data_IF_520260890303
#
_entry.id   IF_520260890303
#
_cell.length_a   1.000
_cell.length_b   1.000
_cell.length_c   1.000
_cell.angle_alpha   90.00
_cell.angle_beta   90.00
_cell.angle_gamma   90.00
#
_symmetry.space_group_name_H-M   'P 1'
#
loop_
_entity.id
_entity.type
_entity.pdbx_description
1 polymer ?
#
# COMPACT_ATOMS: atom_id res chain seq x y z
N UNK A 1 -8.84 -20.73 -10.58
CA UNK A 1 -8.04 -19.86 -12.13
C UNK A 1 -9.19 -20.13 -12.90
N UNK A 2 -9.19 -21.22 -13.69
CA UNK A 2 -10.42 -21.48 -14.92
C UNK A 2 -11.46 -20.85 -14.55
N UNK A 3 -12.26 -20.22 -13.69
CA UNK A 3 -13.66 -20.05 -13.26
C UNK A 3 -13.38 -18.61 -13.51
N UNK A 4 -12.29 -17.75 -12.83
CA UNK A 4 -12.43 -16.72 -12.68
C UNK A 4 -11.96 -16.14 -14.15
N UNK A 5 -11.48 -16.51 -14.87
CA UNK A 5 -11.25 -16.18 -15.80
C UNK A 5 -12.37 -16.41 -16.86
N UNK A 6 -13.19 -16.89 -16.94
CA UNK A 6 -14.80 -17.38 -17.53
C UNK A 6 -15.39 -15.87 -17.38
N UNK A 7 -15.46 -15.50 -16.25
CA UNK A 7 -16.48 -14.57 -15.82
C UNK A 7 -15.78 -13.24 -16.12
N UNK A 8 -14.16 -13.02 -16.06
CA UNK A 8 -13.74 -11.99 -15.85
C UNK A 8 -12.68 -11.83 -16.93
N UNK A 9 -12.73 -12.01 -18.34
CA UNK A 9 -11.65 -11.51 -19.28
C UNK A 9 -10.69 -10.68 -19.05
N UNK A 10 -9.29 -10.95 -19.46
CA UNK A 10 -8.34 -10.37 -19.31
C UNK A 10 -8.48 -9.04 -20.33
N UNK A 11 -8.23 -7.73 -19.97
CA UNK A 11 -7.98 -7.14 -21.11
C UNK A 11 -6.71 -5.88 -20.95
N UNK A 12 -6.18 -5.35 -21.96
CA UNK A 12 -5.33 -4.21 -22.38
C UNK A 12 -6.01 -2.88 -21.42
N UNK A 13 -5.03 -1.87 -21.23
CA UNK A 13 -5.59 -0.35 -20.74
C UNK A 13 -6.48 -0.18 -21.52
N UNK A 14 -7.64 1.01 -21.25
CA UNK A 14 -8.06 1.47 -22.43
C UNK A 14 -7.29 2.52 -23.11
N UNK A 15 -7.08 3.18 -22.56
CA UNK A 15 -6.45 4.25 -22.86
C UNK A 15 -4.54 4.09 -22.53
N UNK A 16 -3.90 4.42 -23.76
CA UNK A 16 -2.21 4.02 -23.53
C UNK A 16 -1.70 5.30 -23.53
N UNK A 17 -2.11 6.01 -21.64
CA UNK A 17 -1.65 7.55 -21.36
C UNK A 17 -0.43 7.15 -20.11
N UNK A 18 1.01 7.78 -20.20
CA UNK A 18 1.86 7.84 -19.33
C UNK A 18 1.03 8.40 -18.21
N UNK A 19 1.58 7.81 -16.74
CA UNK A 19 0.94 8.82 -15.64
C UNK A 19 1.76 9.58 -15.26
N UNK A 20 1.63 10.52 -14.28
CA UNK A 20 2.82 10.82 -13.60
C UNK A 20 2.86 10.37 -12.36
N UNK A 21 4.03 10.33 -11.88
CA UNK A 21 4.32 9.74 -10.31
C UNK A 21 5.12 10.31 -9.86
N UNK A 22 4.98 10.40 -8.38
CA UNK A 22 5.68 11.63 -7.53
C UNK A 22 6.13 10.63 -6.06
N UNK A 23 7.45 11.36 -6.47
CA UNK A 23 8.90 10.66 -5.30
C UNK A 23 8.73 11.41 -4.24
N UNK A 24 8.60 11.65 -2.76
CA UNK A 24 8.78 12.04 -1.64
C UNK A 24 10.13 12.03 -1.10
N UNK A 25 11.09 12.74 -0.53
CA UNK A 25 12.18 12.52 0.40
C UNK A 25 11.99 13.28 1.45
N UNK A 26 12.09 12.73 2.66
CA UNK A 26 12.36 13.37 3.57
C UNK A 26 13.83 13.64 4.18
N UNK A 27 14.23 14.75 4.05
CA UNK A 27 15.69 14.97 4.43
C UNK A 27 15.96 16.03 5.78
N UNK A 28 16.66 15.87 6.44
CA UNK A 28 16.77 16.64 7.56
C UNK A 28 18.44 17.55 7.29
N UNK A 29 18.18 18.67 7.15
CA UNK A 29 19.00 19.90 6.58
C UNK A 29 19.27 21.62 7.78
N UNK A 30 20.23 21.61 7.76
CA UNK A 30 20.82 22.90 8.99
C UNK A 30 20.03 24.18 7.71
N UNK A 31 19.86 24.29 6.26
CA UNK A 31 19.69 25.31 5.47
C UNK A 31 18.84 24.64 4.55
N UNK A 32 18.06 25.47 3.68
CA UNK A 32 17.45 24.97 2.45
C UNK A 32 18.33 24.38 1.21
N UNK A 33 17.97 22.76 1.24
CA UNK A 33 18.59 22.41 0.54
C UNK A 33 18.72 21.98 -0.78
N UNK A 34 19.62 22.48 -1.73
CA UNK A 34 19.46 22.14 -3.28
C UNK A 34 19.17 20.70 -3.52
N UNK A 35 18.80 20.67 -4.71
CA UNK A 35 18.12 19.57 -5.12
C UNK A 35 18.69 19.80 -7.12
N UNK A 36 19.77 18.87 -7.71
CA UNK A 36 19.81 18.37 -8.94
C UNK A 36 18.87 17.02 -9.21
N UNK A 37 18.79 16.89 -10.63
CA UNK A 37 18.15 15.77 -11.14
C UNK A 37 19.14 15.54 -12.40
N UNK A 38 19.31 14.45 -12.80
CA UNK A 38 19.68 13.50 -13.77
C UNK A 38 18.70 12.45 -14.61
N UNK A 39 18.73 12.21 -15.85
CA UNK A 39 17.98 11.03 -15.90
C UNK A 39 19.58 10.46 -16.97
N UNK A 40 19.58 8.47 -16.40
CA UNK A 40 20.18 7.55 -17.16
C UNK A 40 19.35 6.83 -17.92
N UNK A 41 19.49 6.31 -19.11
CA UNK A 41 19.19 5.40 -19.83
C UNK A 41 20.11 3.88 -19.29
N UNK A 42 18.94 3.07 -19.02
CA UNK A 42 19.45 1.84 -18.81
C UNK A 42 19.15 1.35 -19.58
N UNK A 43 19.61 0.12 -20.21
CA UNK A 43 19.90 -0.88 -21.17
C UNK A 43 19.86 -2.10 -20.55
N UNK A 44 18.76 -3.23 -20.37
CA UNK A 44 18.81 -4.53 -20.05
C UNK A 44 18.39 -5.46 -21.26
N UNK A 45 19.17 -5.08 -22.75
CA UNK A 45 18.82 -5.93 -24.18
C UNK A 45 17.56 -6.54 -23.99
N UNK A 46 16.45 -6.12 -23.59
CA UNK A 46 14.86 -6.46 -23.96
C UNK A 46 14.21 -5.64 -24.71
N UNK A 47 14.96 -4.20 -25.67
CA UNK A 47 14.69 -2.98 -26.23
C UNK A 47 13.66 -2.38 -25.65
N UNK A 48 13.29 -2.39 -24.21
CA UNK A 48 12.71 -1.23 -23.95
C UNK A 48 13.32 -0.27 -23.42
N UNK A 49 13.12 0.72 -23.51
CA UNK A 49 14.09 1.88 -22.45
C UNK A 49 13.39 1.74 -21.02
N UNK A 50 14.60 1.68 -20.47
CA UNK A 50 14.54 2.04 -18.80
C UNK A 50 15.43 2.91 -18.56
N UNK A 51 14.95 3.87 -17.42
CA UNK A 51 15.13 5.28 -17.05
C UNK A 51 15.65 4.87 -15.57
N UNK A 52 16.62 5.71 -15.02
CA UNK A 52 16.90 6.03 -13.94
C UNK A 52 17.12 6.98 -13.64
N UNK A 53 16.14 7.68 -12.18
CA UNK A 53 16.07 9.19 -11.74
C UNK A 53 17.48 9.29 -10.87
N UNK A 54 18.01 9.83 -10.75
CA UNK A 54 19.00 10.15 -9.97
C UNK A 54 18.66 12.07 -9.43
N UNK A 55 18.74 11.70 -8.05
CA UNK A 55 18.51 13.07 -7.06
C UNK A 55 19.53 12.80 -6.28
N UNK A 56 20.62 14.59 -7.08
CA UNK A 56 21.50 14.91 -5.74
C UNK A 56 21.15 15.65 -5.25
N UNK A 57 21.37 15.72 -3.67
CA UNK A 57 20.62 16.57 -2.28
C UNK A 57 21.66 16.91 -1.76
N UNK A 58 22.46 18.28 -1.92
CA UNK A 58 23.63 19.33 -1.38
C UNK A 58 22.62 19.73 0.25
N UNK A 59 23.45 19.11 1.05
CA UNK A 59 23.49 20.16 2.22
C UNK A 59 22.67 19.07 3.24
N UNK A 60 22.53 18.18 2.92
CA UNK A 60 21.85 17.11 4.18
C UNK A 60 22.65 16.84 5.33
N UNK A 61 22.34 16.84 6.55
CA UNK A 61 22.84 16.72 7.34
C UNK A 61 23.39 15.16 7.91
N UNK A 62 24.21 14.58 7.79
CA UNK A 62 24.91 13.37 7.65
C UNK A 62 24.28 12.96 8.71
N UNK A 63 24.15 13.13 9.96
CA UNK A 63 23.21 12.31 11.02
C UNK A 63 22.65 13.07 11.56
N UNK A 64 21.84 13.49 10.69
CA UNK A 64 20.61 13.85 10.72
C UNK A 64 19.53 12.78 10.38
N UNK A 65 18.34 12.79 11.03
CA UNK A 65 16.96 12.09 10.24
C UNK A 65 16.07 12.92 10.23
N UNK A 66 15.58 12.92 9.28
CA UNK A 66 13.99 13.44 8.92
C UNK A 66 12.69 11.95 8.98
N UNK A 67 11.94 12.42 9.73
CA UNK A 67 10.69 11.61 9.78
C UNK A 67 9.62 12.03 9.09
N UNK A 68 8.83 10.63 8.34
CA UNK A 68 7.48 11.97 7.72
C UNK A 68 6.73 12.49 8.72
N UNK A 69 5.51 12.81 8.53
CA UNK A 69 4.67 13.30 9.44
C UNK A 69 3.82 12.48 9.85
N UNK A 70 3.62 12.65 11.39
CA UNK A 70 2.21 11.42 12.09
C UNK A 70 1.28 12.24 11.60
N UNK A 71 0.50 11.19 11.95
CA UNK A 71 -1.13 10.89 11.44
C UNK A 71 -2.19 11.81 12.55
N UNK A 72 -3.29 12.96 11.87
CA UNK A 72 -4.21 13.59 12.70
C UNK A 72 -5.06 12.49 12.70
N UNK A 73 -6.15 12.29 13.59
CA UNK A 73 -7.06 10.78 13.76
C UNK A 73 -8.27 11.00 14.74
N UNK A 74 -9.24 10.25 14.39
CA UNK A 74 -10.41 10.22 15.23
C UNK A 74 -10.93 8.38 15.37
N UNK A 75 -10.85 7.96 16.84
CA UNK A 75 -11.47 6.83 16.65
C UNK A 75 -13.40 6.74 16.11
N UNK A 76 -13.12 5.76 15.60
CA UNK A 76 -14.68 5.84 14.60
C UNK A 76 -15.80 4.55 15.74
N UNK A 77 -16.66 5.77 15.95
CA UNK A 77 -17.69 5.03 16.84
C UNK A 77 -18.83 4.62 15.69
N UNK A 78 -18.78 3.01 15.99
CA UNK A 78 -20.05 2.56 15.27
C UNK A 78 -21.44 3.02 15.07
N UNK A 79 -21.96 3.99 15.02
CA UNK A 79 -23.28 4.81 14.84
C UNK A 79 -23.93 3.73 13.95
N UNK A 80 -25.00 3.68 13.82
CA UNK A 80 -26.00 2.96 13.00
C UNK A 80 -26.16 4.29 12.16
N UNK A 81 -25.77 3.60 10.94
CA UNK A 81 -25.71 4.36 9.52
C UNK A 81 -27.25 5.19 9.70
N UNK A 82 -27.27 6.07 9.09
CA UNK A 82 -28.44 7.11 8.79
C UNK A 82 -28.41 6.96 7.06
N UNK A 83 -27.57 7.09 6.69
CA UNK A 83 -27.60 6.92 5.16
C UNK A 83 -27.67 5.29 4.30
N UNK A 84 -28.31 4.56 3.29
CA UNK A 84 -28.52 3.51 2.96
C UNK A 84 -26.88 4.05 1.97
N UNK A 85 -26.90 2.27 1.77
CA UNK A 85 -25.69 1.98 0.53
C UNK A 85 -25.92 3.03 -0.66
N UNK A 86 -27.31 2.40 -1.07
CA UNK A 86 -27.66 3.11 -2.36
C UNK A 86 -27.71 4.85 -2.42
N UNK A 87 -27.33 5.20 -1.47
CA UNK A 87 -26.93 6.88 -1.46
C UNK A 87 -25.76 7.35 -1.48
N UNK A 88 -25.16 6.46 -1.09
CA UNK A 88 -23.35 6.00 -1.05
C UNK A 88 -23.00 5.51 -2.17
N UNK A 89 -23.31 4.73 -3.23
CA UNK A 89 -23.21 3.73 -4.18
C UNK A 89 -21.67 4.43 -4.95
N UNK A 90 -21.99 5.60 -5.23
CA UNK A 90 -20.68 6.14 -6.03
C UNK A 90 -19.94 6.27 -5.44
N UNK A 91 -19.66 6.43 -4.15
CA UNK A 91 -18.63 6.94 -3.00
C UNK A 91 -17.82 5.41 -2.88
N UNK A 92 -18.67 4.25 -2.71
CA UNK A 92 -18.40 2.85 -2.49
C UNK A 92 -18.16 2.16 -3.52
N UNK A 93 -18.22 2.19 -4.70
CA UNK A 93 -18.07 1.51 -6.39
C UNK A 93 -16.53 1.46 -6.40
N UNK A 94 -15.96 0.25 -6.73
CA UNK A 94 -14.97 -0.21 -7.28
C UNK A 94 -14.44 1.01 -8.53
N UNK A 95 -12.90 1.38 -8.59
CA UNK A 95 -13.00 2.38 -9.63
C UNK A 95 -12.09 1.52 -10.27
N UNK A 96 -11.55 1.21 -11.81
CA UNK A 96 -10.61 0.64 -12.92
C UNK A 96 -10.21 1.65 -13.62
N UNK A 97 -8.83 2.61 -13.41
CA UNK A 97 -8.21 3.50 -14.20
C UNK A 97 -8.22 3.49 -15.97
N UNK A 98 -8.73 4.12 -17.03
CA UNK A 98 -8.60 3.72 -18.26
C UNK A 98 -7.22 3.27 -18.83
N UNK A 99 -6.06 3.89 -17.79
CA UNK A 99 -4.56 3.25 -18.43
C UNK A 99 -4.15 2.04 -17.66
N UNK A 100 -5.12 1.52 -16.96
CA UNK A 100 -4.72 0.25 -16.46
C UNK A 100 -5.27 -1.16 -17.16
N UNK A 101 -4.71 -2.18 -17.67
CA UNK A 101 -5.37 -3.39 -17.80
C UNK A 101 -6.16 -3.90 -16.76
N UNK A 102 -6.39 -4.88 -16.95
CA UNK A 102 -7.62 -5.64 -15.79
C UNK A 102 -6.48 -6.86 -16.00
N UNK A 103 -6.56 -7.69 -15.28
CA UNK A 103 -6.39 -9.31 -15.10
C UNK A 103 -6.76 -10.15 -13.85
N UNK A 104 -7.70 -10.77 -13.82
CA UNK A 104 -8.53 -11.18 -12.42
C UNK A 104 -7.34 -12.06 -11.91
N UNK A 105 -6.39 -13.19 -12.58
CA UNK A 105 -5.28 -13.79 -12.30
C UNK A 105 -4.71 -13.17 -12.44
N UNK A 106 -3.39 -12.75 -10.96
CA UNK A 106 -1.61 -11.82 -12.01
C UNK A 106 -1.26 -13.04 -12.68
N UNK A 107 -0.23 -12.12 -13.50
CA UNK A 107 0.41 -12.71 -14.53
C UNK A 107 2.01 -12.98 -13.75
N UNK A 108 2.27 -14.15 -13.57
CA UNK A 108 3.50 -14.18 -13.42
C UNK A 108 3.98 -14.12 -14.25
N UNK A 109 5.04 -13.59 -14.00
CA UNK A 109 6.39 -13.23 -14.56
C UNK A 109 7.82 -13.47 -13.48
N UNK A 110 7.40 -14.31 -12.68
CA UNK A 110 8.99 -15.30 -12.12
C UNK A 110 8.69 -16.43 -12.21
N UNK A 111 9.73 -17.11 -12.09
CA UNK A 111 9.72 -18.67 -12.10
C UNK A 111 10.00 -18.77 -10.85
N UNK A 112 8.94 -19.55 -10.26
CA UNK A 112 9.25 -19.68 -8.89
C UNK A 112 10.90 -19.97 -8.00
N UNK A 113 11.82 -19.29 -7.25
CA UNK A 113 12.73 -20.22 -7.07
C UNK A 113 12.46 -20.65 -5.76
N UNK A 114 12.77 -21.69 -5.68
CA UNK A 114 12.35 -22.48 -4.61
C UNK A 114 13.18 -21.85 -3.26
N UNK A 115 12.82 -21.28 -2.30
CA UNK A 115 13.48 -21.15 -0.94
C UNK A 115 13.65 -21.57 -0.27
N UNK A 116 14.89 -22.11 0.31
CA UNK A 116 15.25 -22.89 1.33
C UNK A 116 14.86 -22.21 2.75
N UNK A 117 13.97 -23.08 3.24
CA UNK A 117 12.72 -22.53 4.36
C UNK A 117 14.05 -22.65 5.71
N UNK A 118 14.27 -21.30 6.32
CA UNK A 118 15.30 -21.60 7.30
C UNK A 118 14.18 -22.32 8.51
N UNK A 119 14.82 -23.16 9.52
CA UNK A 119 14.30 -24.19 10.54
C UNK A 119 13.39 -23.24 11.22
N UNK A 120 12.64 -23.60 12.06
CA UNK A 120 11.00 -22.67 12.26
C UNK A 120 12.14 -22.24 13.66
N UNK A 121 11.92 -21.27 14.04
CA UNK A 121 12.14 -20.41 15.43
C UNK A 121 10.82 -21.03 16.48
N UNK A 122 11.72 -21.59 17.78
CA UNK A 122 10.58 -21.84 18.48
C UNK A 122 9.71 -21.16 19.11
N UNK A 123 9.61 -19.76 18.49
CA UNK A 123 8.45 -18.78 18.52
C UNK A 123 7.62 -19.11 17.65
N UNK A 124 6.28 -19.16 18.38
CA UNK A 124 5.40 -19.08 17.61
C UNK A 124 4.41 -17.98 17.20
N UNK A 125 5.59 -17.54 15.99
CA UNK A 125 5.24 -16.33 15.11
C UNK A 125 4.20 -16.55 14.10
N UNK A 126 2.94 -15.92 14.20
CA UNK A 126 1.50 -16.22 13.17
C UNK A 126 2.09 -16.25 11.37
N UNK A 127 2.81 -17.88 11.75
CA UNK A 127 3.47 -18.02 9.94
C UNK A 127 2.80 -19.16 9.56
N UNK A 128 1.84 -19.69 10.16
CA UNK A 128 0.64 -20.99 9.90
C UNK A 128 0.40 -20.81 8.55
N UNK A 129 0.95 -21.64 7.82
CA UNK A 129 0.70 -22.09 6.94
C UNK A 129 0.20 -23.49 6.56
N UNK A 130 -1.26 -23.59 5.96
CA UNK A 130 -2.26 -24.77 6.41
C UNK A 130 -1.59 -25.99 4.83
N UNK A 131 -1.16 -26.95 5.29
CA UNK A 131 -0.92 -27.61 4.27
C UNK A 131 0.45 -26.98 3.25
N UNK A 132 0.10 -27.42 1.64
CA UNK A 132 1.02 -27.44 0.90
C UNK A 132 1.24 -25.41 1.08
N UNK A 133 1.92 -25.09 0.60
CA UNK A 133 2.49 -23.44 0.38
C UNK A 133 2.33 -23.76 -1.32
N UNK A 134 1.36 -23.25 -1.74
CA UNK A 134 1.07 -22.77 -3.30
C UNK A 134 1.06 -21.49 -3.36
N UNK A 135 1.92 -20.08 -2.62
CA UNK A 135 1.41 -19.00 -2.76
C UNK A 135 2.66 -18.94 -4.35
N UNK A 136 2.25 -17.70 -4.71
CA UNK A 136 3.58 -17.27 -5.57
C UNK A 136 3.81 -15.81 -5.82
N UNK A 137 4.92 -15.64 -6.15
CA UNK A 137 5.23 -13.70 -6.31
C UNK A 137 4.96 -13.53 -7.84
N UNK A 138 4.32 -12.62 -7.83
CA UNK A 138 4.24 -11.97 -9.31
C UNK A 138 4.44 -10.55 -9.40
N UNK A 139 4.70 -9.83 -10.19
CA UNK A 139 4.47 -8.55 -10.53
C UNK A 139 3.50 -7.95 -11.24
N UNK A 140 1.99 -8.09 -10.93
CA UNK A 140 1.66 -7.52 -12.03
C UNK A 140 1.04 -6.08 -11.56
N UNK A 141 0.86 -5.42 -12.59
CA UNK A 141 0.43 -4.65 -12.01
C UNK A 141 -0.40 -3.29 -12.86
N UNK A 142 -1.29 -4.37 -13.43
CA UNK A 142 -3.37 -4.37 -13.45
C UNK A 142 -3.92 -4.00 -12.55
N UNK A 143 -5.03 -3.96 -13.01
CA UNK A 143 -6.15 -4.09 -11.85
C UNK A 143 -6.33 -5.72 -11.74
N UNK A 144 -6.82 -5.72 -10.57
CA UNK A 144 -6.51 -5.40 -9.01
C UNK A 144 -5.41 -5.46 -8.28
N UNK A 145 -4.39 -5.92 -9.01
CA UNK A 145 -3.11 -6.07 -7.84
C UNK A 145 -2.22 -4.79 -8.13
N UNK A 146 -2.32 -3.84 -9.04
CA UNK A 146 -2.38 -2.76 -9.17
C UNK A 146 -3.00 -1.74 -7.73
N UNK A 147 -3.71 -1.78 -6.61
CA UNK A 147 -4.51 -1.64 -5.82
C UNK A 147 -4.14 -2.24 -4.72
N UNK A 148 -3.22 -3.01 -4.59
CA UNK A 148 -2.81 -3.71 -3.05
C UNK A 148 -1.25 -3.34 -2.92
N UNK A 149 -0.69 -3.61 -1.79
CA UNK A 149 0.56 -2.79 -1.72
C UNK A 149 1.28 -3.02 -0.29
N UNK A 150 2.47 -2.69 0.03
CA UNK A 150 2.78 -2.66 0.96
C UNK A 150 2.96 -1.52 2.13
N UNK A 151 2.47 -1.64 3.39
CA UNK A 151 2.26 -0.74 4.49
C UNK A 151 3.72 -0.70 4.97
N UNK A 152 4.71 0.40 5.41
CA UNK A 152 5.40 0.51 5.86
C UNK A 152 4.69 1.55 7.62
N UNK A 153 5.35 1.10 8.49
CA UNK A 153 5.59 1.86 9.59
C UNK A 153 6.86 1.84 10.87
N UNK A 154 6.65 2.35 11.74
CA UNK A 154 7.93 1.91 12.84
C UNK A 154 7.74 1.04 13.48
N UNK A 155 6.36 -0.03 13.37
CA UNK A 155 6.43 -0.97 14.21
C UNK A 155 6.57 -2.33 12.73
N UNK A 156 7.06 -1.93 11.63
CA UNK A 156 7.18 -2.74 10.51
C UNK A 156 6.67 -2.86 9.66
N UNK A 157 5.88 -3.88 8.58
CA UNK A 157 5.43 -3.38 7.95
C UNK A 157 4.10 -4.79 7.85
N UNK A 158 3.33 -4.14 7.29
CA UNK A 158 1.88 -5.02 6.60
C UNK A 158 1.83 -5.04 5.01
N UNK A 159 0.28 -5.49 5.04
CA UNK A 159 -0.38 -5.36 3.59
C UNK A 159 -1.59 -4.44 3.55
N UNK A 160 -1.62 -3.64 2.80
CA UNK A 160 -2.93 -2.50 2.82
C UNK A 160 -3.57 -2.77 1.10
N UNK A 161 -4.84 -1.95 0.92
CA UNK A 161 -6.13 -2.01 0.07
C UNK A 161 -5.56 -0.54 -0.29
N UNK A 162 -6.56 -0.20 -1.79
CA UNK A 162 -6.86 0.97 -2.00
C UNK A 162 -8.25 1.04 -1.97
N UNK A 163 -9.39 1.51 -1.45
CA UNK A 163 -10.50 1.64 -1.08
C UNK A 163 -11.78 2.35 -1.71
N UNK A 164 -10.57 3.60 -2.19
CA UNK A 164 -10.83 5.05 -2.84
C UNK A 164 -9.56 5.74 -2.97
N UNK A 165 -9.90 7.24 -3.35
CA UNK A 165 -9.33 7.98 -4.59
C UNK A 165 -7.81 8.09 -3.47
N UNK A 166 -8.04 8.13 -1.64
CA UNK A 166 -7.03 8.16 -1.32
C UNK A 166 -7.16 7.54 0.11
N UNK A 167 -7.79 6.40 0.61
CA UNK A 167 -8.27 5.96 1.39
C UNK A 167 -7.73 4.12 1.40
N UNK A 168 -6.59 4.07 2.24
CA UNK A 168 -5.97 3.20 2.46
C UNK A 168 -6.72 2.27 3.00
N UNK A 169 -6.78 0.79 3.16
CA UNK A 169 -6.94 -0.03 4.02
C UNK A 169 -5.93 -1.08 4.67
N UNK A 170 -6.15 -1.13 6.12
CA UNK A 170 -4.97 -1.86 6.46
C UNK A 170 -5.55 -2.36 7.93
N UNK A 171 -4.39 -3.22 8.44
CA UNK A 171 -4.81 -3.74 10.02
C UNK A 171 -4.24 -2.43 10.63
N UNK A 172 -4.94 -2.89 12.28
CA UNK A 172 -4.99 -1.86 12.87
C UNK A 172 -3.11 -2.15 13.60
N UNK A 173 -3.39 -3.46 13.63
CA UNK A 173 -1.94 -3.95 14.85
C UNK A 173 -0.82 -3.71 13.71
N UNK A 174 -0.64 -3.42 12.80
CA UNK A 174 0.54 -2.38 12.18
C UNK A 174 0.99 -1.33 12.17
N UNK A 175 -0.23 -0.26 12.82
CA UNK A 175 -0.53 0.85 12.84
C UNK A 175 0.75 1.46 14.46
N UNK A 176 1.69 2.50 14.49
CA UNK A 176 2.37 2.81 15.23
C UNK A 176 1.08 3.62 16.47
N UNK A 177 0.29 3.60 17.09
CA UNK A 177 -0.51 3.92 18.10
C UNK A 177 0.43 4.73 18.77
N UNK A 178 1.60 4.93 18.99
CA UNK A 178 2.86 5.85 20.18
C UNK A 178 3.35 6.70 19.73
N UNK A 179 2.23 7.89 19.28
CA UNK A 179 2.68 9.00 18.33
C UNK A 179 2.64 10.28 19.15
N UNK A 180 3.78 11.35 19.01
CA UNK A 180 3.76 12.16 19.77
C UNK A 180 2.56 12.96 20.47
N UNK A 181 2.53 14.07 20.88
CA UNK A 181 1.08 14.41 21.35
C UNK A 181 0.57 15.34 20.39
N UNK A 182 -0.56 15.37 20.60
CA UNK A 182 -1.42 16.14 19.28
C UNK A 182 -1.37 15.48 18.12
N UNK A 183 -0.98 13.79 18.20
CA UNK A 183 -1.40 13.01 17.02
C UNK A 183 -1.70 12.08 16.91
N UNK A 184 -2.55 10.95 16.45
CA UNK A 184 -3.26 9.60 17.08
C UNK A 184 -2.39 8.42 16.60
N UNK A 185 -1.72 8.86 15.61
CA UNK A 185 -0.59 7.79 15.06
C UNK A 185 0.59 7.93 14.72
N UNK A 186 1.78 7.48 14.93
CA UNK A 186 3.01 7.89 14.14
C UNK A 186 2.90 7.59 12.26
N UNK A 187 3.63 7.62 11.80
CA UNK A 187 3.78 7.55 9.94
C UNK A 187 3.16 6.60 9.48
N UNK A 188 2.59 6.06 8.38
CA UNK A 188 2.03 5.29 8.07
C UNK A 188 2.91 5.48 5.90
N UNK A 189 3.42 4.83 5.87
CA UNK A 189 3.27 4.37 4.06
C UNK A 189 3.11 3.72 3.10
N UNK A 190 2.38 3.83 2.09
CA UNK A 190 2.02 2.71 1.25
C UNK A 190 2.59 2.83 0.07
N UNK A 191 3.11 1.74 -0.57
CA UNK A 191 3.88 1.54 -1.77
C UNK A 191 2.79 0.42 -2.50
N UNK A 192 1.91 0.77 -3.39
CA UNK A 192 1.17 0.24 -4.44
C UNK A 192 2.00 -0.91 -5.06
N UNK A 193 1.73 -1.96 -5.73
CA UNK A 193 2.33 -2.79 -6.04
C UNK A 193 4.17 -3.29 -5.78
N UNK A 194 4.34 -3.14 -4.83
CA UNK A 194 5.76 -3.28 -4.44
C UNK A 194 5.90 -3.94 -4.44
N UNK A 195 7.23 -4.45 -5.53
CA UNK A 195 8.16 -5.88 -5.63
C UNK A 195 9.79 -5.38 -5.24
N UNK A 196 10.03 -6.10 -4.45
CA UNK A 196 11.83 -6.13 -4.31
C UNK A 196 12.34 -4.53 -4.57
N UNK A 197 11.95 -3.56 -3.99
CA UNK A 197 12.26 -1.99 -3.98
C UNK A 197 11.47 -1.60 -5.01
N UNK A 198 10.71 -2.24 -5.87
CA UNK A 198 9.90 -1.52 -7.12
C UNK A 198 8.66 -0.89 -6.38
N UNK A 199 8.39 -0.13 -6.93
CA UNK A 199 7.64 1.11 -6.49
C UNK A 199 6.71 1.35 -8.01
N UNK A 200 5.70 0.79 -8.49
CA UNK A 200 5.52 1.30 -10.29
C UNK A 200 4.62 2.67 -10.31
N UNK A 201 3.88 2.73 -9.04
CA UNK A 201 2.68 3.33 -9.11
C UNK A 201 3.29 4.69 -7.66
N UNK A 202 4.38 5.18 -7.54
CA UNK A 202 4.45 6.26 -6.80
C UNK A 202 4.49 5.19 -5.02
N UNK A 203 4.89 6.29 -4.28
CA UNK A 203 4.38 5.94 -2.54
C UNK A 203 3.61 6.77 -1.75
N UNK A 204 2.87 6.72 -0.62
CA UNK A 204 2.20 7.82 -0.18
C UNK A 204 2.02 7.83 1.41
N UNK A 205 2.24 8.45 1.75
CA UNK A 205 2.25 9.10 3.36
C UNK A 205 0.51 9.43 3.93
N UNK A 206 0.84 8.65 5.13
CA UNK A 206 -1.20 9.12 5.84
C UNK A 206 -0.95 10.47 6.08
N UNK A 207 -1.76 10.67 5.99
CA UNK A 207 -2.19 12.29 6.49
C UNK A 207 -3.46 12.26 7.91
N UNK A 208 -4.23 11.56 7.63
CA UNK A 208 -5.30 11.16 8.30
C UNK A 208 -5.62 9.43 8.66
N UNK A 209 -5.80 9.22 10.18
CA UNK A 209 -6.62 7.69 10.65
C UNK A 209 -7.67 7.47 11.20
N UNK A 210 -8.48 7.24 10.63
CA UNK A 210 -9.50 6.10 11.17
C UNK A 210 -9.70 4.98 11.47
N UNK A 211 -9.89 4.48 13.16
CA UNK A 211 -9.99 3.16 13.49
C UNK A 211 -10.99 2.90 14.37
N UNK A 212 -10.82 1.74 14.78
CA UNK A 212 -12.15 1.10 15.82
C UNK A 212 -11.60 0.89 17.02
N UNK A 213 -10.64 -0.16 17.28
CA UNK A 213 -9.62 -0.40 18.42
C UNK A 213 -8.90 0.13 17.95
N UNK A 214 -7.44 0.61 19.23
CA UNK A 214 -5.78 0.58 19.04
C UNK A 214 -5.48 -0.71 19.99
N UNK A 215 -4.90 -1.11 18.99
CA UNK A 215 -4.04 -2.48 19.69
C UNK A 215 -2.83 -2.46 20.43
N UNK A 216 -3.33 -2.93 21.57
CA UNK A 216 -2.30 -2.21 22.83
C UNK A 216 -0.58 -3.17 22.58
N UNK A 217 -0.79 -3.92 21.56
CA UNK A 217 0.96 -4.55 21.43
C UNK A 217 1.25 -5.10 21.80
N UNK A 218 0.58 -5.82 22.88
CA UNK A 218 1.28 -6.88 23.87
C UNK A 218 1.31 -8.24 23.06
N UNK A 219 1.20 -8.65 21.73
CA UNK A 219 1.03 -9.72 21.15
C UNK A 219 0.51 -10.84 20.89
N UNK A 220 -0.28 -10.50 21.82
CA UNK A 220 -2.08 -11.24 22.04
C UNK A 220 -2.96 -10.20 21.03
N UNK A 221 -3.80 -11.36 19.97
CA UNK A 221 -5.01 -10.89 19.90
C UNK A 221 -6.25 -11.32 20.44
N UNK A 222 -6.83 -10.24 21.48
CA UNK A 222 -7.92 -10.79 22.46
C UNK A 222 -9.30 -10.63 20.88
N UNK A 223 -10.41 -11.14 22.06
CA UNK A 223 -11.62 -11.36 20.82
C UNK A 223 -12.30 -10.03 20.32
N UNK A 224 -11.94 -9.20 21.03
CA UNK A 224 -12.49 -7.91 21.02
C UNK A 224 -11.22 -7.14 19.80
N UNK A 225 -10.03 -7.14 20.19
CA UNK A 225 -8.86 -6.77 18.45
C UNK A 225 -8.82 -7.41 17.41
N UNK A 226 -9.02 -9.00 17.83
CA UNK A 226 -9.33 -10.01 16.36
C UNK A 226 -10.40 -9.19 15.41
N UNK A 227 -11.49 -9.25 16.08
CA UNK A 227 -13.22 -8.43 15.76
C UNK A 227 -12.83 -7.45 14.91
N UNK A 228 -12.27 -6.06 14.86
CA UNK A 228 -12.05 -4.95 15.19
C UNK A 228 -10.51 -4.57 14.47
N UNK A 229 -9.46 -5.26 14.27
CA UNK A 229 -8.24 -5.16 13.40
C UNK A 229 -7.90 -4.68 12.26
N UNK A 230 -8.56 -3.50 12.47
CA UNK A 230 -8.69 -2.65 10.83
C UNK A 230 -8.65 -1.27 11.07
N UNK A 231 -7.93 -0.59 10.32
CA UNK A 231 -8.23 0.94 10.19
C UNK A 231 -8.09 1.50 8.77
N UNK A 232 -8.46 2.61 8.42
CA UNK A 232 -8.47 3.36 7.27
C UNK A 232 -7.51 4.67 7.89
N UNK A 233 -6.66 4.37 6.30
CA UNK A 233 -5.64 5.81 6.39
C UNK A 233 -6.27 6.22 5.53
N UNK A 234 -6.23 7.56 5.33
CA UNK A 234 -6.28 8.74 4.28
C UNK A 234 -4.86 9.30 4.03
N UNK A 235 -4.56 9.12 2.67
CA UNK A 235 -2.90 9.32 2.14
C UNK A 235 -3.03 11.03 1.98
N UNK A 236 -2.21 11.15 1.91
CA UNK A 236 -1.75 12.51 1.38
C UNK A 236 -1.81 13.13 0.09
N UNK A 237 -2.01 12.05 -0.78
CA UNK A 237 -2.06 11.90 -1.99
C UNK A 237 -2.95 11.13 -2.73
N UNK A 238 -4.22 11.49 -3.76
CA UNK A 238 -4.90 10.22 -4.34
C UNK A 238 -4.17 9.51 -5.38
N UNK A 239 -3.44 8.38 -5.23
CA UNK A 239 -3.16 7.02 -5.29
C UNK A 239 -3.76 6.47 -5.90
N UNK A 240 -5.08 6.12 -5.70
CA UNK A 240 -6.24 5.61 -5.87
C UNK A 240 -6.48 5.90 -7.45
N UNK A 241 -5.88 7.34 -7.90
CA UNK A 241 -6.93 7.74 -9.57
C UNK A 241 -5.24 6.89 -10.11
N UNK A 242 -4.33 6.55 -10.08
CA UNK A 242 -3.33 5.87 -10.41
C UNK A 242 -3.29 4.29 -10.67
N UNK A 243 -3.96 4.26 -9.53
CA UNK A 243 -3.50 2.29 -9.15
C UNK A 243 -5.45 1.82 -9.14
N UNK A 244 -6.33 2.49 -9.05
CA UNK A 244 -7.53 2.21 -9.07
C UNK A 244 -8.14 1.98 -7.56
N UNK A 245 -9.34 1.60 -7.11
CA UNK A 245 -9.51 1.03 -6.10
C UNK A 245 -10.62 -0.01 -6.05
N UNK A 246 -11.09 -0.76 -4.93
CA UNK A 246 -11.82 -2.08 -4.54
C UNK A 246 -13.12 -1.23 -4.23
N UNK A 247 -12.93 -0.59 -3.90
CA UNK A 247 -14.27 0.32 -3.42
C UNK A 247 -14.82 -0.36 -1.74
N UNK A 248 -15.98 -0.29 -1.10
CA UNK A 248 -16.31 -1.24 0.11
C UNK A 248 -17.82 -1.07 0.10
N UNK A 249 -18.41 -2.26 0.73
CA UNK A 249 -19.50 -2.83 0.85
C UNK A 249 -19.76 -2.94 2.06
N UNK A 250 -21.24 -2.54 2.72
CA UNK A 250 -21.78 -3.46 3.92
C UNK A 250 -21.92 -4.60 4.07
N UNK A 251 -21.92 -5.29 5.33
CA UNK A 251 -22.55 -6.35 5.62
C UNK A 251 -24.24 -6.28 5.93
N UNK A 252 -24.76 -7.25 5.47
CA UNK A 252 -26.77 -7.03 5.63
C UNK A 252 -26.77 -7.74 6.64
#
# INVERSE_FOLDING_TARGET
MKELDQHFKPRGPLKETPIAIERHFHIAADRKPQVKTRLERIDRGDGQPQWEVIVEIDGVRAGGRALPPALKGRASKIKKRRISEDQLAQQLTGYVPDHLGFNATPRERLKSVKRIRPAMSRRRVATTVFGTDTRRAFQDTTYPWSTVGRVETNRGSGSGVMIGPRHLLTVSHVIDWTAPAGFAADWVRFTPSFFDGNAPFGEAYGAHIYWYVQEDGDGFISGNEGNFDYAVVVLDRRLGETTGWMGARGYD
#
